data_IF_235564676706
#
_entry.id   IF_235564676706
#
_cell.length_a   1.000
_cell.length_b   1.000
_cell.length_c   1.000
_cell.angle_alpha   90.00
_cell.angle_beta   90.00
_cell.angle_gamma   90.00
#
_symmetry.space_group_name_H-M   'P 1'
#
loop_
_entity.id
_entity.type
_entity.pdbx_description
1 polymer ?
#
# COMPACT_ATOMS: atom_id res chain seq x y z
N UNK A 1 -0.77 21.86 -3.22
CA UNK A 1 -2.44 20.75 -3.37
C UNK A 1 -1.42 19.71 -2.36
N UNK A 2 -1.20 19.17 -0.90
CA UNK A 2 -0.63 18.19 -0.20
C UNK A 2 -1.16 17.14 -0.46
N UNK A 3 -0.55 16.01 -1.17
CA UNK A 3 -1.34 14.54 -1.34
C UNK A 3 -1.00 13.96 0.45
N UNK A 4 -2.53 13.48 0.60
CA UNK A 4 -2.80 12.90 1.77
C UNK A 4 -2.21 12.01 2.21
N UNK A 5 -1.09 11.18 1.19
CA UNK A 5 -0.70 9.86 1.33
C UNK A 5 0.63 9.71 0.36
N UNK A 6 1.52 9.32 0.48
CA UNK A 6 3.01 9.09 -0.16
C UNK A 6 3.59 8.17 0.64
N UNK A 7 4.54 7.72 -0.96
CA UNK A 7 5.83 6.51 -0.39
C UNK A 7 6.84 6.45 -1.37
N UNK A 8 7.37 5.85 -1.53
CA UNK A 8 8.59 5.42 -2.66
C UNK A 8 9.26 4.48 -2.02
N UNK A 9 9.53 3.28 -3.17
CA UNK A 9 10.05 2.25 -3.48
C UNK A 9 10.86 1.66 -2.76
N UNK A 10 11.76 0.72 -2.15
CA UNK A 10 12.96 0.63 -1.52
C UNK A 10 13.94 0.72 -2.72
N UNK A 11 13.77 0.83 -4.52
CA UNK A 11 14.71 1.05 -5.50
C UNK A 11 14.78 2.36 -5.26
N UNK A 12 14.27 3.24 -5.23
CA UNK A 12 14.28 4.82 -4.81
C UNK A 12 13.78 5.11 -6.35
N UNK A 13 13.57 4.68 -6.91
CA UNK A 13 13.14 4.57 -8.57
C UNK A 13 11.63 4.85 -8.89
N UNK A 14 10.80 4.33 -8.00
CA UNK A 14 9.42 4.62 -8.08
C UNK A 14 8.81 5.35 -6.47
N UNK A 15 8.24 6.35 -7.11
CA UNK A 15 7.31 6.90 -6.21
C UNK A 15 6.08 7.50 -6.34
N UNK A 16 4.95 7.47 -5.46
CA UNK A 16 3.39 7.86 -5.94
C UNK A 16 2.64 8.32 -4.67
N UNK A 17 1.69 9.50 -4.94
CA UNK A 17 1.21 10.46 -4.44
C UNK A 17 -0.37 9.89 -4.52
N UNK A 18 -1.05 9.34 -2.90
CA UNK A 18 -2.50 9.03 -3.24
C UNK A 18 -3.86 10.85 -2.82
N UNK A 19 -4.29 11.43 -3.22
CA UNK A 19 -5.32 12.01 -2.89
C UNK A 19 -6.70 11.46 -2.27
N UNK A 20 -6.86 10.59 -1.68
CA UNK A 20 -8.11 10.04 -1.76
C UNK A 20 -7.63 9.64 -0.08
N UNK A 21 -8.63 9.13 0.79
CA UNK A 21 -8.73 7.93 1.80
C UNK A 21 -9.09 6.55 1.66
N UNK A 22 -8.46 5.56 1.85
CA UNK A 22 -8.30 4.30 1.59
C UNK A 22 -9.50 4.14 2.09
N UNK A 23 -10.20 2.37 1.24
CA UNK A 23 -10.88 2.17 1.53
C UNK A 23 -11.10 0.84 2.39
N UNK A 24 -9.58 0.53 2.75
CA UNK A 24 -9.21 -0.17 3.54
C UNK A 24 -7.67 -0.31 3.83
N UNK A 25 -7.21 -0.10 5.28
CA UNK A 25 -5.82 -0.09 5.74
C UNK A 25 -5.86 -1.26 6.77
N UNK A 26 -4.90 -2.40 6.61
CA UNK A 26 -4.77 -3.69 7.61
C UNK A 26 -3.89 -4.57 7.38
N UNK A 27 -3.38 -5.63 8.15
CA UNK A 27 -2.80 -6.41 8.06
C UNK A 27 -3.49 -8.02 7.03
N UNK A 28 -3.05 -8.13 5.94
CA UNK A 28 -3.09 -9.45 5.44
C UNK A 28 -2.44 -10.78 6.47
N UNK A 29 -3.26 -11.92 7.02
CA UNK A 29 -2.88 -12.43 7.10
C UNK A 29 -2.91 -14.17 6.49
N UNK A 30 -3.32 -14.05 5.14
CA UNK A 30 -3.34 -15.38 4.58
C UNK A 30 -2.29 -15.92 4.25
N UNK A 31 -2.21 -17.17 3.55
CA UNK A 31 -0.78 -18.75 3.57
C UNK A 31 -0.32 -17.63 2.38
N UNK A 32 -0.99 -17.24 1.36
CA UNK A 32 -0.80 -16.51 -0.06
C UNK A 32 0.28 -15.40 0.45
N UNK A 33 -0.38 -14.64 1.84
CA UNK A 33 0.65 -13.56 1.52
C UNK A 33 1.73 -13.61 2.48
N UNK A 34 1.84 -13.95 3.08
CA UNK A 34 2.57 -14.84 4.22
C UNK A 34 3.94 -15.71 3.52
N UNK A 35 3.64 -16.20 2.52
CA UNK A 35 4.58 -16.64 1.65
C UNK A 35 5.02 -16.06 0.67
N UNK A 36 4.46 -15.24 0.15
CA UNK A 36 4.86 -14.12 -0.68
C UNK A 36 5.75 -13.23 -0.20
N UNK A 37 5.82 -12.81 0.96
CA UNK A 37 6.54 -11.74 1.54
C UNK A 37 7.76 -11.93 2.73
N UNK A 38 7.46 -13.55 3.03
CA UNK A 38 8.17 -13.84 4.15
C UNK A 38 8.13 -13.72 5.60
N UNK A 39 6.87 -12.58 5.92
CA UNK A 39 6.97 -12.14 6.64
C UNK A 39 5.44 -12.58 7.51
N UNK A 40 5.18 -12.48 8.88
CA UNK A 40 4.15 -12.92 9.71
C UNK A 40 2.42 -12.03 8.75
N UNK A 41 2.56 -11.21 8.06
CA UNK A 41 1.80 -10.68 7.63
C UNK A 41 2.45 -10.05 6.70
N UNK A 42 1.33 -9.40 5.56
CA UNK A 42 1.56 -7.97 4.91
C UNK A 42 0.77 -6.91 5.03
N UNK A 43 1.14 -5.79 5.54
CA UNK A 43 0.41 -4.76 5.59
C UNK A 43 -0.27 -4.19 4.00
N UNK A 44 -1.15 -4.05 4.12
CA UNK A 44 -2.26 -3.23 2.49
C UNK A 44 -2.87 -1.97 3.16
N UNK A 45 -2.63 -1.01 2.05
CA UNK A 45 -3.99 -0.10 1.88
C UNK A 45 -4.29 0.20 0.45
N UNK A 46 -5.53 0.10 0.67
CA UNK A 46 -6.34 -0.50 -0.71
C UNK A 46 -7.09 1.50 -0.98
N UNK A 47 -6.57 1.89 -2.06
CA UNK A 47 -7.85 3.16 -2.46
C UNK A 47 -8.59 2.72 -4.27
N UNK A 48 -9.40 3.86 -4.18
CA UNK A 48 -10.45 3.96 -5.53
C UNK A 48 -9.30 3.77 -6.40
N UNK A 49 -9.49 3.30 -7.78
CA UNK A 49 -8.97 3.36 -8.91
C UNK A 49 -8.63 4.52 -9.68
N UNK A 50 -9.99 5.38 -9.13
CA UNK A 50 -10.13 7.26 -9.68
C UNK A 50 -9.04 8.05 -8.92
N UNK A 51 -8.20 7.16 -7.68
CA UNK A 51 -8.10 8.50 -6.86
C UNK A 51 -5.70 8.09 -7.26
N UNK A 52 -5.63 7.75 -8.28
CA UNK A 52 -4.37 7.61 -8.84
C UNK A 52 -3.87 8.15 -9.79
#
# INVERSE_FOLDING_TARGET
MESKYSGRCLCGEISYSVNADPLFAGNCHCKDCKRSSGSAFTPAMIFPETSV
#
